data_IF_649220158221
#
_entry.id   IF_649220158221
#
_cell.length_a   1.000
_cell.length_b   1.000
_cell.length_c   1.000
_cell.angle_alpha   90.00
_cell.angle_beta   90.00
_cell.angle_gamma   90.00
#
_symmetry.space_group_name_H-M   'P 1'
#
loop_
_entity.id
_entity.type
_entity.pdbx_description
1 polymer ?
#
# COMPACT_ATOMS: atom_id res chain seq x y z
N UNK A 1 -0.22 -12.29 1.33
CA UNK A 1 -0.72 -11.06 1.89
C UNK A 1 -1.60 -11.01 3.31
N UNK A 2 -2.85 -11.48 3.14
CA UNK A 2 -3.37 -11.83 4.60
C UNK A 2 -3.25 -12.79 5.59
N UNK A 3 -2.39 -14.36 5.39
CA UNK A 3 -2.36 -15.21 6.25
C UNK A 3 -0.43 -15.78 6.49
N UNK A 4 -0.02 -14.23 6.35
CA UNK A 4 1.20 -14.46 7.01
C UNK A 4 1.58 -15.75 8.23
N UNK A 5 2.70 -15.91 8.93
CA UNK A 5 2.93 -16.59 9.62
C UNK A 5 2.73 -15.79 10.84
N UNK A 6 1.73 -16.46 12.13
CA UNK A 6 0.88 -15.62 13.39
C UNK A 6 0.08 -14.84 12.65
N UNK A 7 -0.83 -15.06 11.59
CA UNK A 7 -1.68 -13.84 11.31
C UNK A 7 -3.45 -14.98 12.25
N UNK A 8 -4.09 -14.04 12.92
CA UNK A 8 -5.42 -13.63 13.27
C UNK A 8 -6.58 -13.72 12.74
N UNK A 9 -7.15 -14.85 12.39
CA UNK A 9 -8.80 -14.61 11.79
C UNK A 9 -9.34 -13.53 12.60
N UNK A 10 -9.60 -12.90 13.22
CA UNK A 10 -10.35 -12.12 14.08
C UNK A 10 -10.06 -10.59 13.13
N UNK A 11 -8.22 -10.81 12.71
CA UNK A 11 -8.13 -9.79 12.06
C UNK A 11 -8.58 -9.05 10.96
N UNK A 12 -9.26 -10.03 10.29
CA UNK A 12 -10.54 -9.98 9.21
C UNK A 12 -11.47 -9.31 9.53
N UNK A 13 -12.26 -8.04 9.42
CA UNK A 13 -13.06 -7.30 9.59
C UNK A 13 -14.01 -7.43 8.15
N UNK A 14 -14.63 -7.62 7.96
CA UNK A 14 -15.98 -7.68 7.27
C UNK A 14 -17.31 -7.20 7.66
N UNK A 15 -18.05 -6.40 7.45
CA UNK A 15 -19.40 -5.97 7.70
C UNK A 15 -20.20 -6.34 6.35
N UNK A 16 -21.25 -6.67 6.95
CA UNK A 16 -22.65 -7.33 6.24
C UNK A 16 -23.62 -6.59 6.57
N UNK A 17 -24.69 -6.53 5.51
CA UNK A 17 -26.14 -5.51 5.40
C UNK A 17 -27.18 -7.21 5.79
N UNK A 18 -27.64 -6.75 7.76
CA UNK A 18 -28.05 -8.25 7.86
C UNK A 18 -29.69 -8.67 7.17
N UNK A 19 -30.32 -8.02 6.45
CA UNK A 19 -31.49 -8.45 5.54
C UNK A 19 -30.98 -9.01 4.42
N UNK A 20 -29.65 -9.07 3.61
CA UNK A 20 -29.63 -9.49 2.15
C UNK A 20 -27.88 -10.13 2.28
N UNK A 21 -27.24 -10.20 3.60
CA UNK A 21 -25.97 -10.64 3.83
C UNK A 21 -24.54 -10.03 3.09
N UNK A 22 -25.07 -9.22 2.65
CA UNK A 22 -23.91 -8.64 1.38
C UNK A 22 -22.94 -8.02 2.07
N UNK A 23 -21.80 -8.10 1.72
CA UNK A 23 -20.46 -7.68 1.95
C UNK A 23 -20.46 -6.18 1.69
N UNK A 24 -20.10 -5.27 2.34
CA UNK A 24 -20.26 -4.27 1.90
C UNK A 24 -19.05 -2.80 2.38
N UNK A 25 -18.00 -3.87 3.68
CA UNK A 25 -16.88 -3.13 4.35
C UNK A 25 -16.15 -4.58 4.60
N UNK A 26 -14.63 -4.07 4.57
CA UNK A 26 -13.65 -5.02 4.96
C UNK A 26 -12.28 -4.15 5.48
N UNK A 27 -11.96 -4.42 5.99
CA UNK A 27 -10.25 -4.22 6.84
C UNK A 27 -9.37 -5.12 7.24
N UNK A 28 -8.36 -5.34 6.93
CA UNK A 28 -7.60 -6.54 7.19
C UNK A 28 -6.40 -5.83 8.27
N UNK A 29 -6.08 -6.92 9.44
CA UNK A 29 -4.48 -6.71 9.88
C UNK A 29 -3.85 -7.91 9.68
N UNK A 30 -2.55 -7.26 9.78
CA UNK A 30 -1.33 -8.51 9.83
C UNK A 30 -0.44 -8.43 10.73
N UNK A 31 0.51 -9.35 11.63
CA UNK A 31 1.15 -9.23 12.46
C UNK A 31 2.76 -8.31 11.54
N UNK A 32 3.05 -7.56 12.10
CA UNK A 32 4.70 -7.38 11.72
C UNK A 32 5.75 -7.13 13.00
N UNK A 33 7.07 -7.03 12.95
CA UNK A 33 7.74 -6.54 13.62
C UNK A 33 8.57 -5.67 12.61
N UNK A 34 8.54 -4.35 12.81
CA UNK A 34 9.23 -3.18 11.96
C UNK A 34 10.36 -2.75 13.20
N UNK A 35 11.44 -2.52 12.47
CA UNK A 35 12.20 -1.68 12.70
C UNK A 35 12.49 0.10 12.81
N UNK A 36 12.19 0.80 13.45
CA UNK A 36 11.82 2.14 13.54
C UNK A 36 12.94 3.03 13.61
N UNK A 37 13.77 3.80 13.53
CA UNK A 37 15.40 4.41 13.73
C UNK A 37 16.11 3.11 14.55
N UNK A 38 15.99 3.11 15.85
CA UNK A 38 16.59 2.34 16.93
C UNK A 38 16.29 1.70 17.49
N UNK A 39 14.23 1.25 17.54
CA UNK A 39 13.75 0.66 18.37
C UNK A 39 13.28 -0.57 17.03
N UNK A 40 13.14 -1.46 17.96
CA UNK A 40 12.35 -2.73 17.15
C UNK A 40 10.78 -2.56 17.77
N UNK A 41 10.09 -2.84 17.45
CA UNK A 41 8.50 -2.82 17.49
C UNK A 41 7.75 -3.94 17.06
N UNK A 42 6.87 -4.88 17.80
CA UNK A 42 5.75 -6.03 17.44
C UNK A 42 4.51 -4.76 17.02
N UNK A 43 4.03 -4.98 16.01
CA UNK A 43 2.89 -4.13 15.56
C UNK A 43 1.94 -4.94 14.64
N UNK A 44 1.32 -4.25 13.78
CA UNK A 44 0.57 -4.79 12.77
C UNK A 44 0.49 -4.06 12.08
N UNK A 45 0.43 -4.84 10.64
CA UNK A 45 0.55 -3.99 9.34
C UNK A 45 -1.16 -3.64 8.85
N UNK A 46 -2.13 -2.81 8.54
CA UNK A 46 -3.35 -2.35 8.04
C UNK A 46 -3.44 -2.35 6.72
N UNK A 47 -4.07 -3.20 5.81
CA UNK A 47 -4.38 -3.05 4.97
C UNK A 47 -6.03 -3.24 3.92
N UNK A 48 -6.16 -3.36 3.55
CA UNK A 48 -7.34 -3.51 2.23
C UNK A 48 -8.35 -3.19 3.21
N UNK A 49 -8.51 -1.90 3.24
CA UNK A 49 -9.69 -0.98 3.97
C UNK A 49 -10.28 -0.93 2.30
N UNK A 50 -11.51 -1.18 2.75
CA UNK A 50 -12.92 -0.75 1.56
C UNK A 50 -13.66 -0.68 1.96
N UNK A 51 -14.54 -0.10 1.36
CA UNK A 51 -16.15 0.28 1.53
C UNK A 51 -17.05 0.33 0.26
N UNK A 52 -17.70 -0.60 0.24
CA UNK A 52 -18.84 -0.75 -0.98
C UNK A 52 -18.85 1.33 -1.56
N UNK A 53 -19.07 1.23 -2.49
CA UNK A 53 -19.01 2.63 -3.62
C UNK A 53 -20.53 3.78 -2.57
N UNK A 54 -21.92 2.65 -2.33
CA UNK A 54 -22.78 3.80 -2.30
C UNK A 54 -23.03 3.74 -0.43
N UNK A 55 -21.91 3.43 0.08
CA UNK A 55 -21.99 3.46 1.81
C UNK A 55 -20.55 4.54 2.14
N UNK A 56 -19.86 5.02 1.31
CA UNK A 56 -18.68 5.70 1.56
C UNK A 56 -18.79 7.36 2.39
N UNK A 57 -20.51 7.89 2.10
CA UNK A 57 -20.49 9.04 2.92
C UNK A 57 -21.21 8.85 4.35
N UNK A 58 -21.49 7.46 4.66
CA UNK A 58 -22.41 6.77 5.53
C UNK A 58 -21.47 6.56 6.98
N UNK A 59 -20.09 6.87 6.98
CA UNK A 59 -19.12 6.62 8.29
C UNK A 59 -18.58 5.48 8.44
N UNK A 60 -19.10 4.42 7.40
CA UNK A 60 -18.90 3.19 7.39
C UNK A 60 -17.45 2.79 8.27
N UNK A 61 -16.42 3.34 7.23
CA UNK A 61 -14.84 3.28 7.56
C UNK A 61 -14.40 4.03 8.85
N UNK A 62 -14.47 4.69 9.60
CA UNK A 62 -14.59 4.87 10.88
C UNK A 62 -14.36 3.73 12.08
N UNK A 63 -15.83 3.19 11.37
CA UNK A 63 -16.06 1.77 12.72
C UNK A 63 -15.59 1.18 12.69
N UNK A 64 -15.12 0.82 11.11
CA UNK A 64 -14.43 -0.85 11.29
C UNK A 64 -12.94 -0.39 11.72
N UNK A 65 -12.54 0.58 11.26
CA UNK A 65 -10.91 1.00 11.85
C UNK A 65 -11.15 1.21 13.41
N UNK A 66 -12.27 1.70 13.97
CA UNK A 66 -11.91 1.57 15.54
C UNK A 66 -12.16 0.09 16.08
N UNK A 67 -13.03 -0.62 15.08
CA UNK A 67 -13.16 -2.47 15.19
C UNK A 67 -11.78 -3.22 15.34
N UNK A 68 -11.52 -2.65 14.16
CA UNK A 68 -10.18 -3.54 14.05
C UNK A 68 -9.27 -2.79 15.34
N UNK A 69 -8.98 -1.62 15.71
CA UNK A 69 -7.91 -1.16 16.93
C UNK A 69 -8.55 -1.51 18.12
N UNK A 70 -9.87 -2.23 18.37
CA UNK A 70 -9.74 -3.08 19.34
C UNK A 70 -9.78 -4.26 19.22
N UNK A 71 -9.71 -4.43 18.89
CA UNK A 71 -9.20 -6.42 18.01
C UNK A 71 -7.76 -6.62 17.89
N UNK A 72 -7.03 -5.88 17.52
CA UNK A 72 -5.65 -5.84 18.01
C UNK A 72 -5.13 -5.25 19.30
N UNK A 73 -5.69 -4.03 20.11
CA UNK A 73 -5.43 -4.05 21.44
C UNK A 73 -5.60 -4.88 22.20
N UNK A 74 -6.96 -6.10 21.67
CA UNK A 74 -6.82 -7.17 22.93
C UNK A 74 -5.49 -8.01 22.94
N UNK A 75 -4.89 -7.99 21.93
CA UNK A 75 -3.87 -9.04 21.80
C UNK A 75 -2.67 -8.18 22.39
N UNK A 76 -2.79 -7.27 23.12
CA UNK A 76 -1.44 -6.49 23.70
C UNK A 76 -0.93 -5.36 22.80
N UNK A 77 -1.29 -5.54 21.14
CA UNK A 77 -0.49 -4.65 20.67
C UNK A 77 -1.46 -3.40 20.53
N UNK A 78 -0.35 -2.02 20.48
CA UNK A 78 -1.15 -0.76 20.30
C UNK A 78 -0.32 0.07 19.36
N UNK A 79 0.33 -0.30 18.47
CA UNK A 79 1.09 0.10 17.02
C UNK A 79 0.40 -0.55 15.88
N UNK A 80 0.65 0.39 14.63
CA UNK A 80 0.64 -0.11 13.71
C UNK A 80 1.27 0.48 12.33
N UNK A 81 1.28 -0.07 11.00
CA UNK A 81 1.83 0.55 10.19
C UNK A 81 1.10 0.55 8.85
N UNK A 82 0.82 1.66 8.69
CA UNK A 82 -0.33 1.24 7.31
C UNK A 82 0.51 2.64 5.76
N UNK A 83 -0.12 2.41 4.68
CA UNK A 83 -0.18 3.32 3.65
C UNK A 83 -1.40 4.04 3.02
N UNK A 84 -1.49 4.92 2.13
CA UNK A 84 -2.93 5.16 1.70
C UNK A 84 -1.69 6.01 0.56
N UNK A 85 -2.70 6.13 -0.28
CA UNK A 85 -2.35 7.28 -1.56
C UNK A 85 -3.42 8.74 -1.40
N UNK A 86 -4.36 8.65 0.10
CA UNK A 86 -4.76 9.70 0.32
C UNK A 86 -3.70 10.80 1.83
N UNK A 87 -3.57 11.71 1.23
CA UNK A 87 -2.67 12.42 2.17
C UNK A 87 -3.68 12.34 3.74
N UNK A 88 -2.67 12.19 4.41
CA UNK A 88 -3.32 12.10 6.09
C UNK A 88 -2.49 12.87 7.06
N UNK A 89 -2.81 13.81 7.58
CA UNK A 89 -1.91 13.99 8.37
C UNK A 89 -1.25 13.21 9.77
N UNK A 90 -0.01 13.21 10.31
CA UNK A 90 1.54 13.43 9.17
C UNK A 90 1.94 12.26 9.03
N UNK A 91 2.70 11.95 7.48
CA UNK A 91 2.78 10.77 7.09
C UNK A 91 4.37 11.00 7.74
N UNK A 92 5.29 9.90 7.78
CA UNK A 92 6.56 9.47 8.07
C UNK A 92 7.27 9.36 6.71
N UNK A 93 6.66 9.02 5.46
CA UNK A 93 7.41 8.96 4.73
C UNK A 93 6.35 9.36 3.22
N UNK A 94 6.91 9.45 1.91
CA UNK A 94 6.26 9.35 0.94
C UNK A 94 6.70 9.12 -0.31
N UNK A 95 6.86 7.92 -1.05
CA UNK A 95 7.45 7.61 -2.16
C UNK A 95 6.30 7.73 -3.35
N UNK A 96 6.96 8.18 -4.41
CA UNK A 96 6.10 8.44 -5.88
C UNK A 96 6.62 6.98 -6.64
N UNK A 97 5.19 6.66 -7.20
CA UNK A 97 4.90 5.52 -8.18
C UNK A 97 5.70 5.99 -9.81
N UNK A 98 6.51 5.00 -10.32
CA UNK A 98 7.04 4.96 -11.15
C UNK A 98 6.52 3.53 -11.96
N UNK A 99 6.75 3.88 -13.76
CA UNK A 99 6.25 2.53 -14.72
C UNK A 99 6.74 2.56 -15.57
N UNK A 100 7.33 1.61 -15.68
CA UNK A 100 8.38 0.92 -16.74
C UNK A 100 7.14 -0.24 -17.54
N UNK A 101 6.77 0.63 -19.30
CA UNK A 101 6.94 0.05 -20.16
C UNK A 101 6.82 -1.05 -21.06
N UNK A 102 6.55 -2.55 -20.69
CA UNK A 102 6.82 -3.74 -21.42
C UNK A 102 6.19 -4.32 -22.52
N UNK A 103 5.15 -3.56 -22.67
CA UNK A 103 4.18 -3.98 -24.01
C UNK A 103 3.76 -2.71 -24.33
N UNK A 104 4.52 -1.87 -25.10
CA UNK A 104 3.65 0.07 -24.85
C UNK A 104 2.49 -0.31 -25.83
N UNK A 105 2.57 -1.20 -27.01
CA UNK A 105 1.34 -1.16 -27.68
C UNK A 105 -0.12 -1.43 -26.84
N UNK A 106 -0.03 -2.73 -26.30
CA UNK A 106 -1.44 -2.84 -25.35
C UNK A 106 -1.79 -1.70 -24.29
N UNK A 107 -0.43 -1.32 -23.73
CA UNK A 107 -0.73 -0.06 -23.01
C UNK A 107 -1.26 1.38 -23.39
N UNK A 108 -0.86 1.87 -24.28
CA UNK A 108 -1.40 3.12 -25.09
C UNK A 108 -3.11 2.74 -25.83
N UNK A 109 -2.89 1.48 -26.32
CA UNK A 109 -4.27 0.64 -26.73
C UNK A 109 -5.64 1.09 -25.71
N UNK A 110 -5.43 0.71 -24.54
CA UNK A 110 -6.14 1.01 -22.82
C UNK A 110 -6.16 2.11 -22.92
N UNK A 111 -5.16 3.34 -22.75
CA UNK A 111 -5.30 4.48 -22.83
C UNK A 111 -4.28 4.11 -20.86
N UNK A 112 -3.71 3.14 -20.82
CA UNK A 112 -2.98 3.64 -19.45
C UNK A 112 -1.31 4.24 -19.67
N UNK A 113 -1.17 4.38 -20.89
CA UNK A 113 -0.33 5.19 -21.46
C UNK A 113 -0.50 6.32 -22.60
N UNK A 114 0.33 7.36 -22.76
CA UNK A 114 0.05 8.02 -23.99
C UNK A 114 1.37 8.03 -24.67
N UNK A 115 1.26 7.94 -26.09
CA UNK A 115 2.26 8.74 -27.19
C UNK A 115 2.93 10.27 -26.51
N UNK A 116 4.36 10.03 -26.52
CA UNK A 116 4.77 12.07 -25.93
C UNK A 116 4.98 12.39 -27.77
N UNK A 117 4.60 13.86 -27.94
CA UNK A 117 4.57 14.64 -28.74
C UNK A 117 6.34 14.37 -29.84
N UNK A 118 5.76 14.07 -30.52
CA UNK A 118 6.61 13.84 -31.54
C UNK A 118 7.23 12.39 -31.86
N UNK A 119 6.57 11.24 -30.80
CA UNK A 119 7.09 9.39 -30.73
C UNK A 119 5.93 8.64 -31.84
N UNK A 120 6.29 7.70 -32.48
CA UNK A 120 5.03 6.72 -33.29
C UNK A 120 5.47 5.45 -32.41
N UNK A 121 4.33 4.71 -32.79
CA UNK A 121 3.92 3.37 -32.24
C UNK A 121 5.07 2.52 -32.22
N UNK A 122 6.03 2.54 -33.22
CA UNK A 122 6.97 1.67 -33.61
C UNK A 122 8.35 2.36 -33.00
N UNK A 123 8.75 3.50 -32.86
CA UNK A 123 9.73 4.39 -31.61
C UNK A 123 9.63 4.33 -30.75
N UNK A 124 8.25 4.03 -30.20
CA UNK A 124 8.28 3.62 -28.79
C UNK A 124 8.68 2.19 -28.29
N UNK A 125 8.16 1.06 -28.97
CA UNK A 125 8.71 -0.26 -28.83
C UNK A 125 9.45 -0.12 -29.17
N UNK A 126 10.93 0.06 -30.14
CA UNK A 126 11.96 0.32 -30.39
C UNK A 126 12.57 0.89 -29.11
N UNK A 127 12.19 2.00 -28.38
CA UNK A 127 12.81 3.05 -26.72
C UNK A 127 12.60 1.55 -25.58
N UNK A 128 11.63 0.98 -25.76
CA UNK A 128 11.45 0.19 -24.53
C UNK A 128 11.67 -1.45 -24.64
N UNK A 129 12.66 -1.52 -25.80
CA UNK A 129 12.96 -3.09 -26.08
C UNK A 129 13.80 -3.34 -25.18
N UNK A 130 13.66 -4.85 -25.05
CA UNK A 130 14.72 -5.61 -23.81
C UNK A 130 15.59 -6.62 -24.36
N UNK A 131 16.35 -7.06 -23.84
CA UNK A 131 16.93 -8.60 -24.22
C UNK A 131 15.80 -9.53 -24.24
N UNK A 132 16.17 -10.42 -24.60
CA UNK A 132 16.02 -11.63 -24.86
C UNK A 132 16.00 -13.18 -23.63
N UNK A 133 17.18 -13.01 -22.70
CA UNK A 133 17.23 -13.45 -21.57
C UNK A 133 18.10 -13.25 -21.08
N UNK A 134 18.00 -13.58 -19.89
CA UNK A 134 18.60 -13.73 -18.41
C UNK A 134 19.18 -14.80 -17.90
N UNK A 135 20.57 -14.29 -17.03
CA UNK A 135 20.93 -16.02 -16.43
C UNK A 135 20.19 -16.27 -15.20
N UNK A 136 19.42 -15.36 -14.55
CA UNK A 136 18.84 -15.99 -13.23
C UNK A 136 18.02 -17.14 -13.39
N UNK A 137 18.04 -17.53 -11.92
CA UNK A 137 17.46 -18.99 -11.91
C UNK A 137 16.19 -18.41 -10.48
N UNK A 138 15.22 -19.00 -10.63
CA UNK A 138 14.46 -19.14 -9.75
C UNK A 138 14.93 -19.37 -8.12
N UNK A 139 14.05 -18.91 -7.41
CA UNK A 139 14.12 -19.26 -5.95
C UNK A 139 13.71 -20.34 -5.33
N UNK A 140 15.04 -21.46 -4.96
CA UNK A 140 14.66 -22.80 -4.30
C UNK A 140 14.05 -22.32 -2.69
N UNK A 141 13.61 -23.42 -2.67
CA UNK A 141 13.71 -23.66 -0.84
C UNK A 141 14.88 -23.99 0.00
N UNK A 142 16.50 -24.57 -0.51
CA UNK A 142 17.41 -24.22 0.00
C UNK A 142 18.08 -23.00 -0.08
N UNK A 143 17.79 -21.99 -0.68
CA UNK A 143 18.00 -20.59 -1.02
C UNK A 143 17.23 -19.48 0.42
N UNK A 144 16.36 -20.34 1.31
CA UNK A 144 15.25 -19.52 1.97
C UNK A 144 16.54 -18.91 3.20
N UNK A 145 17.15 -19.93 3.99
CA UNK A 145 17.97 -18.96 4.48
C UNK A 145 19.16 -18.43 3.90
N UNK A 146 19.73 -18.47 3.23
CA UNK A 146 20.90 -17.25 2.36
C UNK A 146 19.85 -15.61 2.00
N UNK A 147 19.06 -15.85 1.70
CA UNK A 147 17.70 -14.73 1.01
C UNK A 147 17.55 -14.13 2.59
N UNK A 148 17.03 -14.68 3.48
CA UNK A 148 16.87 -14.20 4.96
C UNK A 148 17.95 -13.38 5.39
N UNK A 149 19.25 -13.83 5.47
CA UNK A 149 20.62 -13.43 5.89
C UNK A 149 20.40 -12.28 5.13
N UNK A 150 21.08 -12.51 3.76
CA UNK A 150 20.92 -11.40 3.11
C UNK A 150 19.97 -9.88 2.57
N UNK A 151 18.28 -10.14 3.39
CA UNK A 151 17.56 -9.32 3.30
C UNK A 151 18.16 -8.75 4.65
N UNK A 152 18.18 -9.32 6.06
CA UNK A 152 18.06 -8.97 7.12
C UNK A 152 19.54 -8.13 7.08
N UNK A 153 20.74 -8.04 6.25
CA UNK A 153 21.85 -7.54 6.58
C UNK A 153 21.32 -6.08 5.62
N UNK A 154 21.01 -6.11 4.21
CA UNK A 154 20.44 -5.34 3.43
C UNK A 154 19.55 -4.23 3.91
N UNK A 155 18.63 -4.85 4.77
CA UNK A 155 17.92 -4.08 5.10
C UNK A 155 17.54 -2.84 6.80
N UNK A 156 19.11 -3.41 6.84
CA UNK A 156 19.54 -2.24 8.06
C UNK A 156 20.09 -1.26 8.11
N UNK A 157 20.48 -0.83 6.63
CA UNK A 157 20.79 0.74 6.61
C UNK A 157 19.38 1.59 5.95
N UNK A 158 17.93 1.09 5.92
CA UNK A 158 17.17 1.82 6.54
C UNK A 158 16.30 2.13 7.60
N UNK A 159 15.76 3.57 7.80
CA UNK A 159 15.26 3.60 9.51
C UNK A 159 13.82 2.88 9.43
N UNK A 160 12.96 2.83 8.15
CA UNK A 160 12.03 1.97 8.47
C UNK A 160 11.89 0.83 7.62
N UNK A 161 12.04 -0.47 8.10
CA UNK A 161 12.41 -2.08 7.61
C UNK A 161 11.42 -2.81 8.60
N UNK A 162 10.60 -3.99 8.00
CA UNK A 162 10.36 -4.80 8.09
C UNK A 162 11.57 -5.77 8.68
N UNK A 163 11.55 -6.75 10.46
CA UNK A 163 12.51 -7.82 10.71
C UNK A 163 11.80 -9.16 10.35
N UNK A 164 11.73 -9.66 9.47
CA UNK A 164 11.63 -10.97 9.14
C UNK A 164 12.05 -11.88 9.69
N UNK A 165 11.21 -13.13 10.33
CA UNK A 165 11.64 -14.57 10.08
C UNK A 165 12.04 -14.98 9.29
N UNK A 166 12.91 -16.05 9.78
CA UNK A 166 13.19 -17.69 8.18
C UNK A 166 10.93 -17.73 7.64
N UNK A 167 10.55 -18.00 8.68
CA UNK A 167 9.22 -18.58 8.02
C UNK A 167 8.81 -17.42 7.35
N UNK A 168 8.64 -16.27 7.25
CA UNK A 168 8.23 -14.59 7.09
C UNK A 168 8.87 -14.95 5.50
N UNK A 169 10.23 -14.89 5.65
CA UNK A 169 10.65 -15.18 4.19
C UNK A 169 10.47 -15.77 3.28
N UNK A 170 9.75 -17.01 3.81
CA UNK A 170 9.48 -18.12 2.81
C UNK A 170 8.33 -17.82 2.32
N UNK A 171 7.56 -17.66 3.26
CA UNK A 171 5.93 -16.76 2.66
C UNK A 171 5.80 -15.95 2.01
N UNK A 172 6.16 -14.92 1.77
CA UNK A 172 6.80 -13.80 0.93
C UNK A 172 7.41 -13.83 -0.29
N UNK A 173 8.63 -14.71 0.13
CA UNK A 173 9.50 -14.50 -1.23
C UNK A 173 9.24 -15.58 -2.13
N UNK A 174 8.93 -17.07 -1.48
CA UNK A 174 9.30 -18.26 -2.03
C UNK A 174 8.25 -18.44 -3.64
N UNK A 175 8.59 -18.42 -4.37
CA UNK A 175 8.00 -18.21 -5.83
C UNK A 175 6.80 -18.96 -5.90
N UNK A 176 5.54 -18.23 -6.28
CA UNK A 176 4.29 -18.56 -6.85
C UNK A 176 3.60 -18.54 -7.68
N UNK A 177 3.08 -19.06 -8.75
CA UNK A 177 2.67 -18.87 -10.07
C UNK A 177 1.47 -18.19 -10.05
N UNK A 178 1.66 -16.73 -10.73
CA UNK A 178 0.76 -15.56 -10.55
C UNK A 178 0.42 -14.62 -9.40
N UNK A 179 1.42 -15.09 -8.32
CA UNK A 179 1.20 -14.39 -6.62
C UNK A 179 2.64 -13.54 -6.92
N UNK A 180 3.68 -14.13 -6.87
CA UNK A 180 5.15 -13.73 -6.23
C UNK A 180 6.56 -14.66 -7.46
N UNK A 181 7.31 -13.71 -8.29
CA UNK A 181 8.72 -13.95 -8.71
C UNK A 181 9.92 -13.44 -7.97
N UNK A 182 10.48 -14.38 -7.53
CA UNK A 182 11.38 -14.36 -6.58
C UNK A 182 12.92 -15.21 -7.75
N UNK A 183 13.78 -14.53 -8.17
CA UNK A 183 15.26 -15.22 -8.70
C UNK A 183 16.10 -14.65 -7.71
N UNK A 184 17.05 -15.14 -7.55
CA UNK A 184 18.76 -14.88 -7.04
C UNK A 184 19.80 -15.36 -8.26
N UNK A 185 20.72 -14.48 -8.01
CA UNK A 185 22.00 -14.50 -8.89
C UNK A 185 22.79 -15.64 -7.97
N UNK A 186 23.47 -16.23 -8.77
CA UNK A 186 24.57 -17.40 -8.10
C UNK A 186 25.87 -16.65 -8.56
N UNK A 187 26.87 -17.07 -7.92
CA UNK A 187 28.37 -17.12 -7.91
C UNK A 187 28.80 -18.23 -9.00
N UNK A 188 30.19 -18.29 -9.76
CA UNK A 188 30.35 -19.24 -10.12
C UNK A 188 30.70 -20.31 -8.93
N UNK A 189 30.75 -20.39 -7.85
CA UNK A 189 30.93 -21.15 -6.99
C UNK A 189 29.81 -22.04 -6.44
N UNK A 190 28.45 -21.49 -7.03
CA UNK A 190 27.18 -21.97 -6.38
C UNK A 190 26.53 -21.18 -5.13
N UNK A 191 27.45 -20.17 -4.85
CA UNK A 191 26.35 -19.42 -3.47
C UNK A 191 25.58 -18.33 -3.85
N UNK A 192 24.93 -18.25 -3.23
CA UNK A 192 23.77 -17.11 -3.74
C UNK A 192 24.22 -15.84 -3.54
N UNK A 193 24.09 -14.89 -4.19
CA UNK A 193 25.17 -13.19 -4.10
C UNK A 193 23.92 -12.05 -3.59
N UNK A 194 23.22 -12.20 -4.55
CA UNK A 194 22.16 -10.70 -4.93
C UNK A 194 20.47 -11.79 -5.15
N UNK A 195 19.27 -11.29 -5.07
CA UNK A 195 17.77 -11.41 -5.59
C UNK A 195 17.19 -10.03 -5.79
N UNK A 196 16.44 -10.91 -6.66
CA UNK A 196 15.08 -9.79 -7.16
C UNK A 196 13.99 -10.61 -6.81
N UNK A 197 12.80 -9.76 -6.26
CA UNK A 197 11.30 -9.85 -6.40
C UNK A 197 10.28 -9.11 -6.93
N UNK A 198 9.36 -9.56 -7.34
CA UNK A 198 8.28 -8.92 -7.94
C UNK A 198 6.98 -9.49 -7.88
N UNK A 199 6.01 -9.04 -7.57
CA UNK A 199 4.61 -9.40 -7.81
C UNK A 199 3.47 -8.85 -8.58
N UNK A 200 2.74 -10.24 -8.69
CA UNK A 200 1.57 -10.17 -10.20
C UNK A 200 0.54 -9.36 -9.00
N UNK A 201 -0.08 -8.31 -9.60
CA UNK A 201 -1.32 -7.59 -9.56
C UNK A 201 -2.06 -7.13 -10.76
N UNK A 202 -3.06 -8.09 -11.06
CA UNK A 202 -3.66 -7.88 -12.36
C UNK A 202 -4.59 -6.74 -11.65
N UNK A 203 -4.89 -5.98 -13.02
CA UNK A 203 -5.91 -4.78 -13.20
C UNK A 203 -6.95 -5.26 -13.95
N UNK A 204 -8.13 -4.94 -13.39
CA UNK A 204 -9.77 -5.06 -14.90
C UNK A 204 -9.83 -3.90 -15.53
N UNK A 205 -9.62 -3.77 -16.99
CA UNK A 205 -9.84 -2.69 -17.93
C UNK A 205 -11.21 -2.52 -18.38
N UNK A 206 -11.66 -1.49 -17.83
CA UNK A 206 -13.34 -1.69 -17.96
C UNK A 206 -13.33 -0.74 -19.33
N UNK A 207 -14.89 -1.04 -19.83
CA UNK A 207 -15.38 -1.08 -21.54
C UNK A 207 -14.22 -0.61 -22.67
N UNK A 208 -13.54 -2.03 -22.69
CA UNK A 208 -12.40 -2.23 -23.99
C UNK A 208 -13.23 -3.65 -24.51
N UNK A 209 -12.95 -3.34 -26.34
CA UNK A 209 -13.54 -4.14 -26.27
C UNK A 209 -12.72 -5.70 -26.76
N UNK A 210 -11.37 -5.39 -26.72
CA UNK A 210 -10.59 -7.02 -26.68
C UNK A 210 -9.84 -7.51 -25.60
N UNK A 211 -9.26 -6.01 -25.11
CA UNK A 211 -8.17 -6.47 -23.65
C UNK A 211 -9.40 -6.39 -22.34
N UNK A 212 -9.20 -7.46 -21.79
CA UNK A 212 -10.09 -7.69 -20.48
C UNK A 212 -9.08 -7.37 -19.23
N UNK A 213 -7.86 -7.26 -18.87
CA UNK A 213 -6.97 -7.50 -18.32
C UNK A 213 -5.60 -6.90 -18.41
N UNK A 214 -5.38 -6.12 -17.23
CA UNK A 214 -4.09 -5.39 -17.59
C UNK A 214 -2.75 -6.66 -16.66
N UNK A 215 -1.80 -7.26 -16.84
CA UNK A 215 -1.17 -7.53 -15.83
C UNK A 215 0.07 -6.99 -15.87
N UNK A 216 0.28 -6.18 -14.11
CA UNK A 216 1.55 -5.82 -13.92
C UNK A 216 1.91 -6.17 -12.73
N UNK A 217 3.43 -6.30 -13.05
CA UNK A 217 4.12 -6.38 -12.01
C UNK A 217 4.74 -5.57 -10.81
N UNK A 218 4.66 -5.70 -9.58
CA UNK A 218 4.86 -4.83 -9.09
C UNK A 218 6.54 -4.98 -7.95
N UNK A 219 7.44 -3.93 -8.05
CA UNK A 219 8.70 -4.39 -7.51
C UNK A 219 8.56 -4.71 -5.90
N UNK A 220 9.19 -5.58 -5.67
CA UNK A 220 9.07 -6.24 -3.99
C UNK A 220 10.12 -5.93 -3.57
N UNK A 221 10.94 -6.63 -2.64
CA UNK A 221 12.50 -6.20 -2.13
C UNK A 221 13.80 -6.79 -3.55
N UNK A 222 14.61 -6.10 -3.61
CA UNK A 222 15.65 -6.71 -4.55
C UNK A 222 17.04 -6.24 -3.53
N UNK A 223 17.91 -7.09 -3.25
CA UNK A 223 18.96 -6.99 -2.75
C UNK A 223 20.08 -7.30 -3.45
N UNK A 224 21.15 -6.59 -3.35
CA UNK A 224 22.48 -6.05 -4.36
C UNK A 224 23.36 -6.22 -3.65
N UNK A 225 24.70 -6.98 -3.88
CA UNK A 225 26.10 -7.24 -2.88
C UNK A 225 27.00 -7.09 -3.96
N UNK A 226 27.12 -8.02 -5.19
CA UNK A 226 27.74 -8.35 -5.99
C UNK A 226 27.96 -7.30 -7.31
N UNK A 227 26.41 -7.94 -8.01
CA UNK A 227 25.78 -7.07 -9.06
C UNK A 227 25.39 -5.54 -8.72
N UNK A 228 25.94 -5.23 -9.55
CA UNK A 228 25.43 -3.46 -9.75
C UNK A 228 23.28 -3.71 -9.54
N UNK A 229 22.95 -3.21 -8.93
CA UNK A 229 21.22 -3.23 -8.92
C UNK A 229 20.58 -2.41 -10.06
N UNK A 230 21.36 -1.50 -10.78
CA UNK A 230 21.04 -1.34 -12.50
C UNK A 230 20.87 -2.30 -13.52
N UNK A 231 21.46 -3.75 -13.13
CA UNK A 231 22.13 -4.80 -14.49
C UNK A 231 20.96 -5.80 -13.67
N UNK A 232 20.70 -5.63 -12.33
CA UNK A 232 19.88 -6.89 -11.55
C UNK A 232 18.68 -6.52 -11.88
N UNK A 233 17.95 -5.13 -12.06
CA UNK A 233 16.71 -4.33 -12.48
C UNK A 233 16.47 -4.41 -13.94
N UNK A 234 17.49 -4.04 -14.55
CA UNK A 234 17.06 -4.44 -15.74
C UNK A 234 16.75 -5.86 -15.97
N UNK A 235 17.41 -6.97 -15.43
CA UNK A 235 16.85 -8.19 -15.66
C UNK A 235 15.81 -8.53 -15.05
N UNK A 236 15.30 -8.12 -14.12
CA UNK A 236 13.73 -8.10 -13.59
C UNK A 236 12.91 -7.60 -14.73
N UNK A 237 13.03 -6.80 -15.21
CA UNK A 237 12.55 -6.23 -16.70
C UNK A 237 12.65 -7.30 -17.73
N UNK A 238 13.13 -8.00 -17.64
CA UNK A 238 13.51 -9.10 -19.19
C UNK A 238 12.48 -10.03 -18.28
N UNK A 239 12.68 -10.51 -17.50
CA UNK A 239 12.04 -11.86 -16.96
C UNK A 239 10.82 -11.31 -16.99
N UNK A 240 10.30 -10.31 -15.81
CA UNK A 240 8.95 -9.69 -16.14
C UNK A 240 8.02 -9.46 -17.52
N UNK A 241 9.03 -9.39 -18.70
CA UNK A 241 8.32 -9.35 -19.98
C UNK A 241 8.60 -10.97 -20.15
N UNK A 242 9.11 -11.47 -20.69
CA UNK A 242 9.08 -13.01 -20.58
C UNK A 242 7.99 -14.04 -19.62
N UNK A 243 7.54 -13.25 -19.03
CA UNK A 243 6.34 -13.76 -18.43
C UNK A 243 4.78 -13.18 -18.25
N UNK A 244 5.06 -12.19 -19.78
CA UNK A 244 4.03 -11.66 -20.21
C UNK A 244 3.39 -10.35 -19.41
N UNK A 245 4.46 -10.06 -18.77
CA UNK A 245 3.26 -8.60 -18.05
C UNK A 245 3.32 -7.51 -19.18
N UNK A 246 2.71 -6.60 -19.17
CA UNK A 246 2.31 -5.64 -19.44
C UNK A 246 3.23 -4.07 -19.41
N UNK A 247 3.39 -4.21 -17.63
CA UNK A 247 4.11 -2.78 -17.31
C UNK A 247 4.73 -3.38 -16.19
N UNK A 248 6.16 -2.91 -15.78
CA UNK A 248 6.43 -3.17 -14.41
C UNK A 248 6.36 -2.15 -13.65
N UNK A 249 6.26 -1.61 -12.09
CA UNK A 249 5.96 -1.19 -11.42
C UNK A 249 6.85 -1.01 -10.35
N UNK A 250 7.30 0.59 -10.06
CA UNK A 250 8.09 0.33 -8.93
C UNK A 250 8.07 1.90 -7.91
N UNK A 251 8.44 1.54 -6.56
CA UNK A 251 7.97 2.76 -5.63
C UNK A 251 9.76 3.48 -6.07
N UNK A 252 9.94 4.56 -5.69
CA UNK A 252 11.07 5.65 -5.27
C UNK A 252 11.81 5.35 -4.16
N UNK A 253 11.39 4.05 -3.35
CA UNK A 253 12.06 3.81 -1.73
C UNK A 253 13.79 3.15 -1.94
N UNK A 254 13.85 3.13 -0.65
CA UNK A 254 15.28 2.83 -0.76
C UNK A 254 16.19 3.64 -1.45
N UNK A 255 17.37 1.99 -2.62
CA UNK A 255 18.41 2.93 -3.41
C UNK A 255 17.42 2.59 -4.61
N UNK A 256 16.13 2.66 -5.29
CA UNK A 256 15.39 2.80 -6.32
C UNK A 256 15.38 3.99 -7.05
N UNK A 257 15.92 5.05 -7.10
CA UNK A 257 15.73 6.05 -7.54
C UNK A 257 17.18 5.90 -8.74
N UNK A 258 18.27 5.27 -8.69
CA UNK A 258 19.61 4.75 -8.90
C UNK A 258 19.74 4.04 -10.20
N UNK A 259 18.09 3.75 -10.39
CA UNK A 259 18.08 3.22 -11.59
C UNK A 259 16.72 3.25 -12.01
N UNK A 260 15.68 3.97 -11.76
CA UNK A 260 14.67 4.31 -12.29
C UNK A 260 14.65 5.27 -13.67
N UNK A 261 15.65 6.28 -13.98
CA UNK A 261 15.48 7.35 -14.86
C UNK A 261 16.62 6.18 -16.34
N UNK A 262 17.51 5.91 -15.49
CA UNK A 262 19.01 4.96 -16.35
C UNK A 262 17.68 3.50 -17.16
N UNK A 263 16.37 3.11 -16.44
CA UNK A 263 16.02 1.89 -17.14
C UNK A 263 14.74 1.91 -17.77
N UNK A 264 14.77 3.93 -18.05
CA UNK A 264 13.57 4.81 -18.71
C UNK A 264 12.22 4.24 -17.80
N UNK A 265 12.24 4.27 -16.74
CA UNK A 265 10.41 4.16 -15.51
C UNK A 265 10.35 6.00 -15.99
N UNK A 266 8.96 5.76 -16.31
CA UNK A 266 8.43 7.07 -16.01
C UNK A 266 7.66 7.33 -14.96
N UNK A 267 7.74 8.48 -14.44
CA UNK A 267 6.89 9.23 -13.75
C UNK A 267 5.58 8.74 -13.43
N UNK A 268 5.06 8.10 -12.19
CA UNK A 268 3.42 7.81 -12.24
C UNK A 268 2.77 9.25 -11.40
N UNK A 269 1.45 9.29 -11.67
CA UNK A 269 0.73 10.44 -10.94
C UNK A 269 0.21 9.47 -9.75
N UNK A 270 0.53 8.86 -8.78
CA UNK A 270 0.47 8.27 -7.30
C UNK A 270 1.54 8.23 -6.54
N UNK A 271 0.94 8.89 -5.59
CA UNK A 271 2.26 9.16 -4.35
C UNK A 271 1.57 8.37 -3.62
N UNK A 272 2.42 7.28 -2.62
CA UNK A 272 2.30 6.45 -1.52
C UNK A 272 2.66 6.76 -0.21
N UNK A 273 2.17 7.03 0.80
CA UNK A 273 2.36 7.59 2.24
C UNK A 273 2.51 6.76 3.32
N UNK A 274 3.47 6.31 3.79
CA UNK A 274 3.38 5.58 5.10
C UNK A 274 2.80 6.34 6.49
N UNK A 275 2.69 5.63 7.23
CA UNK A 275 1.92 6.21 8.72
C UNK A 275 2.36 5.33 9.62
N UNK A 276 2.69 5.73 10.84
CA UNK A 276 2.64 5.48 11.64
C UNK A 276 1.11 5.43 13.21
N UNK A 277 0.56 4.50 13.37
CA UNK A 277 -0.43 4.76 14.53
C UNK A 277 0.43 4.64 15.99
N UNK A 278 -0.11 5.05 16.56
CA UNK A 278 0.68 5.09 18.02
C UNK A 278 1.87 5.22 18.05
N UNK A 279 2.64 5.75 17.25
CA UNK A 279 3.95 5.91 17.08
C UNK A 279 4.64 7.51 16.77
N UNK A 280 5.50 8.14 18.00
CA UNK A 280 5.81 9.60 17.44
C UNK A 280 7.31 9.31 16.79
N UNK A 281 8.14 9.58 15.56
CA UNK A 281 9.09 9.83 14.94
C UNK A 281 9.47 11.16 14.19
N UNK A 282 10.58 11.06 13.89
CA UNK A 282 11.20 12.15 12.78
C UNK A 282 10.56 11.62 11.19
N UNK A 283 10.11 12.85 10.13
CA UNK A 283 9.86 12.09 8.79
C UNK A 283 11.35 11.44 8.35
N UNK A 284 11.26 10.89 6.97
CA UNK A 284 12.40 10.40 6.48
C UNK A 284 11.93 10.28 5.00
N UNK A 285 12.93 10.92 4.52
CA UNK A 285 12.87 10.78 3.06
C UNK A 285 12.73 8.82 2.21
N UNK A 286 12.66 8.78 1.28
CA UNK A 286 11.79 8.04 0.15
C UNK A 286 13.23 6.98 0.30
N UNK A 287 14.12 7.08 0.03
CA UNK A 287 15.50 6.59 0.89
C UNK A 287 16.30 6.10 1.79
N UNK A 288 15.26 6.29 2.90
CA UNK A 288 15.51 5.87 4.25
C UNK A 288 14.57 4.49 4.68
N UNK A 289 13.05 4.60 3.83
CA UNK A 289 12.10 3.70 3.72
C UNK A 289 12.28 2.78 2.82
N UNK A 290 12.39 0.99 3.40
CA UNK A 290 12.03 0.36 2.60
C UNK A 290 10.66 -0.08 2.54
N UNK A 291 9.64 0.28 3.39
CA UNK A 291 8.17 0.15 3.69
C UNK A 291 8.25 -1.29 4.23
N UNK A 292 6.81 -1.30 5.04
CA UNK A 292 6.41 -2.79 5.03
C UNK A 292 6.65 -3.30 4.50
N UNK A 293 5.58 -4.82 4.60
CA UNK A 293 5.45 -6.25 3.41
C UNK A 293 4.29 -5.72 2.93
N UNK A 294 4.07 -4.59 2.11
CA UNK A 294 3.10 -4.41 1.99
C UNK A 294 2.94 -4.60 0.34
N UNK A 295 1.73 -5.72 -0.22
CA UNK A 295 1.27 -5.45 -1.44
C UNK A 295 0.35 -4.74 -1.76
N UNK A 296 1.18 -3.61 -2.62
CA UNK A 296 0.54 -2.44 -3.12
C UNK A 296 -0.90 -2.92 -3.79
N UNK A 297 -1.80 -2.04 -3.35
CA UNK A 297 -3.06 -1.94 -4.18
C UNK A 297 -2.50 -0.88 -5.40
N UNK A 298 -2.89 -1.97 -6.90
CA UNK A 298 -2.80 -1.05 -7.75
C UNK A 298 -4.04 -0.09 -7.23
N UNK A 299 -3.48 1.30 -7.10
CA UNK A 299 -4.69 2.18 -7.72
C UNK A 299 -5.51 1.85 -8.28
N UNK A 300 -6.69 1.32 -8.17
CA UNK A 300 -7.42 0.92 -9.59
C UNK A 300 -7.65 2.79 -10.00
N UNK A 301 -7.25 2.86 -11.57
CA UNK A 301 -7.67 3.52 -11.94
C UNK A 301 -9.41 3.50 -12.19
N UNK A 302 -10.03 4.40 -11.30
CA UNK A 302 -11.46 4.66 -11.71
C UNK A 302 -11.36 6.05 -12.60
N UNK A 303 -11.28 5.61 -13.67
CA UNK A 303 -11.54 6.89 -14.60
C UNK A 303 -12.87 7.13 -14.43
N UNK A 304 -13.08 8.19 -13.32
CA UNK A 304 -14.42 9.14 -13.71
C UNK A 304 -13.85 9.81 -14.60
N UNK A 305 -14.43 9.42 -15.42
CA UNK A 305 -15.12 9.86 -16.74
C UNK A 305 -16.03 10.84 -16.72
N UNK A 306 -15.77 11.80 -15.81
CA UNK A 306 -17.08 12.98 -16.11
C UNK A 306 -17.49 12.74 -17.59
N UNK A 307 -18.33 12.27 -18.29
CA UNK A 307 -18.89 13.17 -19.06
C UNK A 307 -20.22 13.49 -18.93
N UNK A 308 -19.47 14.97 -18.63
CA UNK A 308 -20.88 16.21 -19.15
C UNK A 308 -21.14 15.93 -20.37
N UNK A 309 -22.51 15.64 -20.65
CA UNK A 309 -22.87 15.99 -22.34
C UNK A 309 -22.88 17.59 -21.90
N UNK A 310 -22.34 18.61 -22.33
CA UNK A 310 -22.14 19.61 -22.95
C UNK A 310 -22.42 20.23 -24.54
N UNK A 311 -23.69 20.60 -25.10
CA UNK A 311 -23.88 20.72 -26.74
C UNK A 311 -23.02 21.98 -26.83
N UNK A 312 -22.57 22.44 -27.71
CA UNK A 312 -21.69 23.29 -28.36
C UNK A 312 -22.10 24.87 -28.09
N UNK A 313 -22.24 25.82 -27.99
CA UNK A 313 -21.86 26.76 -29.23
C UNK A 313 -20.47 27.66 -28.95
N UNK A 314 -19.74 28.48 -30.01
CA UNK A 314 -17.91 28.88 -29.68
C UNK A 314 -18.50 30.35 -29.24
N UNK A 315 -17.08 30.98 -28.31
CA UNK A 315 -16.92 32.65 -28.27
C UNK A 315 -15.88 32.73 -27.27
N UNK A 316 -15.11 33.49 -27.92
CA UNK A 316 -13.42 34.05 -27.26
C UNK A 316 -13.64 34.41 -25.81
N UNK A 317 -13.20 34.65 -25.09
CA UNK A 317 -11.91 35.73 -24.18
C UNK A 317 -11.50 35.55 -23.02
N UNK A 318 -10.52 35.69 -22.54
CA UNK A 318 -9.33 35.64 -21.63
C UNK A 318 -10.38 36.18 -20.13
N UNK A 319 -10.44 35.90 -19.09
CA UNK A 319 -10.83 35.99 -17.83
C UNK A 319 -10.03 35.65 -16.56
N UNK A 320 -9.29 35.60 -16.12
CA UNK A 320 -8.95 35.11 -14.73
C UNK A 320 -9.60 34.89 -13.57
N UNK A 321 -10.18 33.86 -13.05
CA UNK A 321 -10.73 33.50 -11.43
C UNK A 321 -12.05 32.73 -11.57
N UNK A 322 -11.74 31.70 -10.50
CA UNK A 322 -12.55 31.09 -10.02
C UNK A 322 -12.96 29.59 -9.97
N UNK A 323 -12.24 29.10 -9.04
CA UNK A 323 -12.66 27.60 -9.65
C UNK A 323 -12.78 26.96 -7.76
N UNK A 324 -13.32 27.78 -6.86
CA UNK A 324 -13.67 27.25 -5.27
C UNK A 324 -14.42 25.93 -5.28
N UNK A 325 -14.60 25.15 -5.61
CA UNK A 325 -15.66 24.14 -5.03
C UNK A 325 -15.47 23.08 -3.96
N UNK A 326 -16.05 22.84 -2.67
CA UNK A 326 -16.17 22.38 -1.68
C UNK A 326 -15.69 21.30 -1.19
N UNK A 327 -14.17 21.44 -0.50
CA UNK A 327 -14.31 20.55 0.33
C UNK A 327 -14.66 20.46 1.74
N UNK A 328 -15.26 19.14 2.07
CA UNK A 328 -15.93 19.06 3.02
C UNK A 328 -14.93 19.72 4.10
N UNK A 329 -15.71 20.21 5.44
CA UNK A 329 -15.30 20.70 6.47
C UNK A 329 -14.31 20.48 7.74
N UNK A 330 -13.21 21.21 7.85
CA UNK A 330 -11.96 20.96 8.46
C UNK A 330 -12.14 21.31 9.92
N UNK A 331 -12.60 20.31 11.00
CA UNK A 331 -12.20 20.31 11.94
C UNK A 331 -12.37 19.03 12.63
N UNK A 332 -12.50 18.19 12.29
CA UNK A 332 -12.70 16.54 13.03
C UNK A 332 -11.66 16.27 13.40
N UNK A 333 -10.33 15.88 12.43
CA UNK A 333 -9.01 15.03 12.65
C UNK A 333 -8.45 15.91 14.42
N UNK A 334 -8.54 17.03 14.10
CA UNK A 334 -8.38 18.31 15.54
C UNK A 334 -8.94 16.98 16.96
N UNK A 335 -10.13 16.50 16.91
CA UNK A 335 -10.92 16.00 18.13
C UNK A 335 -10.24 14.60 18.71
N UNK A 336 -9.89 13.87 17.71
CA UNK A 336 -9.38 12.59 17.89
C UNK A 336 -8.02 12.56 18.14
N UNK A 337 -7.36 13.48 18.27
CA UNK A 337 -6.09 13.82 18.66
C UNK A 337 -5.79 14.33 20.28
N UNK A 338 -7.06 15.69 20.12
CA UNK A 338 -7.52 16.08 21.55
C UNK A 338 -7.41 14.86 22.49
N UNK A 339 -8.11 13.92 22.09
CA UNK A 339 -8.79 13.05 23.23
C UNK A 339 -7.86 12.00 23.16
N UNK A 340 -6.84 12.05 22.51
CA UNK A 340 -5.88 10.58 22.86
C UNK A 340 -4.26 11.58 23.43
N UNK A 341 -4.61 12.78 23.84
CA UNK A 341 -3.42 13.70 24.45
C UNK A 341 -3.54 13.97 25.60
N UNK A 342 -5.01 14.41 26.57
CA UNK A 342 -5.26 14.09 27.74
C UNK A 342 -5.03 15.98 27.96
N UNK A 343 -5.10 16.56 27.00
CA UNK A 343 -5.42 18.48 27.15
C UNK A 343 -6.53 19.21 26.62
N UNK A 344 -7.33 19.66 27.34
CA UNK A 344 -8.77 19.84 27.06
C UNK A 344 -8.83 21.16 28.11
N UNK A 345 -9.00 22.64 27.98
CA UNK A 345 -9.36 23.65 29.09
C UNK A 345 -10.09 23.16 30.10
N UNK A 346 -10.10 23.67 31.48
CA UNK A 346 -11.40 23.38 32.64
C UNK A 346 -12.71 24.08 32.44
N UNK A 347 -13.59 24.29 31.50
CA UNK A 347 -15.05 24.35 31.70
C UNK A 347 -15.95 24.20 30.69
N UNK A 348 -15.29 22.52 30.89
CA UNK A 348 -16.93 21.34 30.38
C UNK A 348 -16.99 20.34 30.97
N UNK A 349 -16.45 20.53 32.31
CA UNK A 349 -16.99 19.38 33.68
C UNK A 349 -18.94 19.93 34.29
N UNK A 350 -19.32 19.38 33.31
CA UNK A 350 -21.13 20.07 33.94
C UNK A 350 -21.80 19.03 33.12
N UNK A 351 -21.56 18.21 33.02
CA UNK A 351 -22.65 17.04 31.39
C UNK A 351 -22.37 15.92 31.48
N UNK A 352 -21.28 14.97 32.17
CA UNK A 352 -20.80 13.23 32.13
C UNK A 352 -20.96 13.40 33.48
N UNK A 353 -22.19 13.91 34.29
CA UNK A 353 -21.86 12.90 35.24
C UNK A 353 -23.43 12.72 35.72
N UNK A 354 -23.68 11.73 35.00
CA UNK A 354 -25.46 10.95 35.40
C UNK A 354 -25.49 9.58 34.92
N UNK A 355 -24.33 8.99 33.79
CA UNK A 355 -25.31 7.82 33.16
C UNK A 355 -23.67 6.40 33.30
N UNK A 356 -23.19 6.64 34.92
CA UNK A 356 -22.46 5.98 35.15
C UNK A 356 -22.95 4.99 36.79
N UNK A 357 -24.02 5.09 36.82
CA UNK A 357 -24.40 4.50 38.69
C UNK A 357 -25.78 3.69 38.17
N UNK A 358 -25.71 2.79 37.06
CA UNK A 358 -27.09 2.16 36.82
C UNK A 358 -26.62 0.73 36.53
N UNK A 359 -25.67 -0.32 37.69
CA UNK A 359 -25.59 -1.48 37.03
C UNK A 359 -24.99 -2.47 38.39
N UNK A 360 -25.44 -2.39 39.55
CA UNK A 360 -24.98 -3.26 40.47
C UNK A 360 -26.07 -3.36 41.59
N UNK A 361 -26.98 -4.48 41.36
CA UNK A 361 -27.58 -4.80 42.43
C UNK A 361 -28.95 -4.73 43.65
N UNK A 362 -29.48 -5.52 43.84
CA UNK A 362 -30.70 -5.36 44.63
C UNK A 362 -30.71 -5.40 46.38
N UNK A 363 -31.29 -4.90 46.69
CA UNK A 363 -32.11 -4.97 48.31
C UNK A 363 -33.11 -3.33 48.58
N UNK A 364 -34.23 -4.44 49.34
CA UNK A 364 -35.39 -3.60 50.18
C UNK A 364 -35.36 -2.21 50.90
N UNK A 365 -36.79 -1.68 51.43
CA UNK A 365 -36.61 -0.98 52.80
C UNK A 365 -37.35 0.28 51.96
N UNK A 366 -38.88 0.73 51.11
CA UNK A 366 -40.05 0.94 52.66
C UNK A 366 -39.71 2.34 52.81
N UNK A 367 -41.22 2.75 52.77
CA UNK A 367 -42.11 3.97 53.42
C UNK A 367 -41.68 5.62 53.02
N UNK A 368 -42.59 5.73 52.22
CA UNK A 368 -43.36 6.50 52.75
C UNK A 368 -43.39 8.04 52.92
N UNK A 369 -44.43 8.60 52.62
CA UNK A 369 -44.85 10.49 52.53
C UNK A 369 -44.59 11.38 51.26
N UNK A 370 -45.21 11.83 50.67
CA UNK A 370 -45.90 13.05 50.35
C UNK A 370 -44.91 14.38 50.69
N UNK A 371 -45.52 15.30 49.68
CA UNK A 371 -46.39 15.99 49.31
C UNK A 371 -46.08 16.37 47.98
#
# INVERSE_FOLDING_TARGET
>A
ALRPPGWLPQWHCGVRVVSSRKLVGFISAIPANIHIYDAEKKMVEINFLCVHKKLRSKRVAPVLIREITRRVHLEGIFQAVYTAGVVLPKPVGTCRYWHRSLNPRKLIEVKFSHLSRNMTMQRTMKLYRLPEATGLRPMEKKDIPVVHQLLSRYLKQFHLTPVMSQEEVEHWFYPQENIIDTFVVENANGEVTDFLSFYTLPSTIMNHPTHKSLKAAYSFYNVHTQTPLLDLMSDALVLAKMKGFDVFNALDLMENKTFLEKLKFGIGDGNLQYYLYNWKCPSMGAEKVSGPIQWDRALGLSQDTGQSHARGLPGRESLTRGAAALAPSWPFLHQLQRAAQGQGNPTLRGYLRDELECGLVPTQCSSGCRR
#
